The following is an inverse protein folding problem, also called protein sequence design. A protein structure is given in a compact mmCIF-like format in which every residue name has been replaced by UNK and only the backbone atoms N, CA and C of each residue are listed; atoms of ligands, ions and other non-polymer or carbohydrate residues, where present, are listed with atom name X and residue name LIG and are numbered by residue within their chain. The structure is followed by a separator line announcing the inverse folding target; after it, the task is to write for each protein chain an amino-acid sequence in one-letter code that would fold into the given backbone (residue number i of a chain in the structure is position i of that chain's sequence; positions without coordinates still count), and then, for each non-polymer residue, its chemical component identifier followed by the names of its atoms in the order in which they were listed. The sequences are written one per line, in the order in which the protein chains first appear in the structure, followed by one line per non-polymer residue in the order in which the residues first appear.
data_IF_763484550578
#
_entry.id   IF_763484550578
#
_cell.length_a   1.000
_cell.length_b   1.000
_cell.length_c   1.000
_cell.angle_alpha   90.00
_cell.angle_beta   90.00
_cell.angle_gamma   90.00
#
_symmetry.space_group_name_H-M   'P 1'
#
loop_
_entity.id
_entity.type
_entity.pdbx_description
1 polymer ?
#
# COMPACT_ATOMS: atom_id res chain seq x y z
N UNK A 1 6.16 -14.67 -18.01
CA UNK A 1 5.30 -15.01 -16.99
C UNK A 1 6.65 -14.39 -15.95
N UNK A 2 5.72 -14.07 -15.22
CA UNK A 2 7.01 -12.99 -13.84
C UNK A 2 6.35 -13.99 -12.63
N UNK A 3 7.67 -14.65 -12.36
CA UNK A 3 7.85 -15.20 -11.09
C UNK A 3 7.30 -14.31 -9.56
N UNK A 4 6.64 -14.75 -9.09
CA UNK A 4 6.20 -13.68 -7.26
C UNK A 4 7.39 -15.09 -6.51
N UNK A 5 8.15 -14.48 -5.44
CA UNK A 5 8.68 -14.99 -4.36
C UNK A 5 7.81 -15.03 -3.39
N UNK A 6 7.68 -16.55 -3.05
CA UNK A 6 6.72 -16.13 -1.75
C UNK A 6 7.68 -16.75 -0.85
N UNK A 7 8.28 -16.27 0.20
CA UNK A 7 8.93 -16.65 0.69
C UNK A 7 8.59 -15.81 2.74
N UNK A 8 7.80 -16.46 3.38
CA UNK A 8 7.35 -16.02 4.66
C UNK A 8 7.23 -16.52 5.86
N UNK A 9 7.21 -16.61 7.24
CA UNK A 9 6.64 -17.01 7.77
C UNK A 9 5.90 -15.86 8.94
N UNK A 10 4.65 -17.40 9.35
CA UNK A 10 3.21 -16.64 10.07
C UNK A 10 3.13 -17.51 11.03
N UNK A 11 2.50 -16.70 12.38
CA UNK A 11 2.29 -17.31 13.33
C UNK A 11 1.10 -16.50 13.96
N UNK A 12 -0.03 -17.25 14.12
CA UNK A 12 -1.59 -16.70 14.34
C UNK A 12 -2.07 -17.85 14.98
N UNK A 13 -3.27 -16.94 16.12
CA UNK A 13 -3.66 -17.62 17.07
C UNK A 13 -5.55 -17.36 16.70
N UNK A 14 -5.84 -19.06 16.53
CA UNK A 14 -7.51 -18.74 15.94
C UNK A 14 -7.85 -19.45 17.45
N UNK A 15 -9.27 -18.74 17.99
CA UNK A 15 -9.63 -18.70 19.56
C UNK A 15 -11.22 -18.74 19.11
N UNK A 16 -12.35 -19.61 20.02
CA UNK A 16 -13.25 -20.06 19.79
C UNK A 16 -14.03 -18.50 19.86
N UNK A 17 -15.59 -17.85 19.43
CA UNK A 17 -16.23 -16.96 19.86
C UNK A 17 -16.41 -17.15 21.30
N UNK A 18 -16.38 -18.41 22.24
CA UNK A 18 -16.62 -17.97 23.04
C UNK A 18 -15.46 -18.03 24.22
N UNK A 19 -14.49 -17.85 23.62
CA UNK A 19 -13.46 -16.71 24.39
C UNK A 19 -13.33 -15.68 24.59
N UNK A 20 -13.85 -15.24 26.18
CA UNK A 20 -13.95 -13.81 26.44
C UNK A 20 -12.50 -12.86 26.71
N UNK A 21 -11.50 -13.87 27.57
CA UNK A 21 -9.84 -12.84 27.46
C UNK A 21 -9.39 -13.67 26.20
N UNK A 22 -8.99 -12.37 25.82
CA UNK A 22 -7.67 -11.88 24.76
C UNK A 22 -6.55 -11.05 26.08
N UNK A 23 -6.88 -11.08 26.91
CA UNK A 23 -5.37 -10.55 27.77
C UNK A 23 -3.99 -10.76 27.51
N UNK A 24 -4.17 -12.15 27.42
CA UNK A 24 -2.79 -13.70 26.91
C UNK A 24 -2.48 -13.27 25.86
N UNK A 25 -2.78 -12.42 25.05
CA UNK A 25 -2.04 -11.79 23.57
C UNK A 25 -1.31 -10.92 23.64
N UNK A 26 -0.02 -10.74 23.24
CA UNK A 26 0.41 -9.61 22.87
C UNK A 26 0.00 -8.88 22.16
N UNK A 27 0.09 -7.02 21.83
CA UNK A 27 -0.81 -6.22 21.24
C UNK A 27 -0.34 -6.81 19.81
N UNK A 28 0.63 -7.25 19.52
CA UNK A 28 1.42 -7.60 18.01
C UNK A 28 1.27 -8.91 17.54
N UNK A 29 0.10 -9.83 18.47
CA UNK A 29 -0.26 -11.36 18.29
C UNK A 29 -1.68 -10.98 17.04
N UNK A 30 -1.77 -11.39 15.67
CA UNK A 30 -2.92 -12.11 15.03
C UNK A 30 -3.37 -12.99 15.88
N UNK A 31 -5.35 -12.60 16.72
CA UNK A 31 -6.04 -13.03 16.90
C UNK A 31 -7.20 -13.17 16.40
N UNK A 32 -7.69 -14.59 15.42
CA UNK A 32 -8.62 -14.47 14.82
C UNK A 32 -9.56 -15.32 15.43
N UNK A 33 -11.15 -14.81 15.97
CA UNK A 33 -12.17 -15.48 16.40
C UNK A 33 -12.57 -16.26 15.37
N UNK A 34 -12.80 -17.77 15.78
CA UNK A 34 -13.70 -19.04 15.08
C UNK A 34 -15.40 -18.52 15.18
N UNK A 35 -16.32 -18.03 14.21
CA UNK A 35 -17.62 -18.01 13.98
C UNK A 35 -18.51 -19.81 14.78
N UNK A 36 -18.34 -20.78 14.20
CA UNK A 36 -18.44 -21.70 13.97
C UNK A 36 -18.09 -22.74 15.21
N UNK A 37 -16.85 -22.07 15.52
CA UNK A 37 -15.48 -23.31 16.16
C UNK A 37 -15.00 -24.01 15.09
N UNK A 38 -15.01 -24.18 14.04
CA UNK A 38 -14.41 -25.16 12.75
C UNK A 38 -13.19 -23.85 12.08
N UNK A 39 -12.21 -24.44 12.27
CA UNK A 39 -11.16 -24.14 11.73
C UNK A 39 -11.16 -24.79 10.20
N UNK A 40 -10.90 -23.43 9.23
CA UNK A 40 -10.85 -23.98 7.25
C UNK A 40 -9.21 -23.61 7.52
N UNK A 41 -8.07 -24.48 6.98
CA UNK A 41 -6.75 -24.63 7.54
C UNK A 41 -6.51 -23.60 5.41
N UNK A 42 -7.42 -24.34 5.04
CA UNK A 42 -6.96 -23.80 3.50
C UNK A 42 -7.38 -22.21 3.58
N UNK A 43 -8.17 -21.60 3.74
CA UNK A 43 -8.25 -20.34 4.12
C UNK A 43 -7.21 -19.24 5.11
N UNK A 44 -7.15 -19.94 5.58
CA UNK A 44 -6.01 -19.53 6.50
C UNK A 44 -4.64 -19.03 5.75
N UNK A 45 -4.03 -19.85 4.95
CA UNK A 45 -3.03 -20.11 4.65
C UNK A 45 -2.82 -19.11 2.70
N UNK A 46 -4.81 -19.32 2.33
CA UNK A 46 -4.79 -18.60 1.50
C UNK A 46 -4.61 -16.91 1.35
N UNK A 47 -5.15 -16.60 2.93
CA UNK A 47 -5.09 -15.25 3.22
C UNK A 47 -4.00 -14.92 2.85
N UNK A 48 -3.00 -15.51 3.58
CA UNK A 48 -1.86 -15.63 4.46
C UNK A 48 -1.11 -15.36 3.06
N UNK A 49 -1.38 -15.92 1.82
CA UNK A 49 -0.81 -15.90 0.86
C UNK A 49 -0.86 -14.17 -0.35
N UNK A 50 -1.87 -14.43 0.25
CA UNK A 50 -2.26 -12.79 -0.90
C UNK A 50 -1.81 -11.75 0.22
N UNK A 51 -1.96 -11.87 1.28
CA UNK A 51 -1.33 -10.85 2.41
C UNK A 51 0.34 -10.70 1.60
N UNK A 52 0.67 -11.18 1.07
CA UNK A 52 2.41 -11.89 1.13
C UNK A 52 2.85 -11.01 -0.38
N UNK A 53 1.43 -10.72 -1.64
CA UNK A 53 1.68 -10.85 -2.50
C UNK A 53 2.38 -9.06 -2.85
N UNK A 54 3.32 -9.04 -3.17
CA UNK A 54 3.98 -7.56 -3.64
C UNK A 54 3.10 -6.65 -4.71
N UNK A 55 2.54 -5.35 -4.21
CA UNK A 55 1.73 -4.72 -4.76
C UNK A 55 2.00 -4.08 -6.13
N UNK A 56 4.04 -4.04 -6.78
CA UNK A 56 4.36 -4.08 -7.87
C UNK A 56 5.81 -5.02 -8.11
N UNK A 57 5.43 -6.01 -8.81
CA UNK A 57 6.08 -6.88 -9.13
C UNK A 57 7.36 -6.57 -10.44
N UNK A 58 8.13 -6.15 -10.89
CA UNK A 58 9.20 -5.08 -11.34
C UNK A 58 10.01 -6.43 -12.58
N UNK A 59 9.82 -6.25 -13.60
CA UNK A 59 11.04 -7.11 -14.47
C UNK A 59 12.45 -6.63 -14.01
N UNK A 60 13.24 -7.32 -14.62
CA UNK A 60 14.75 -6.79 -14.64
C UNK A 60 14.70 -5.72 -15.28
N UNK A 61 13.97 -5.38 -16.41
CA UNK A 61 14.17 -4.62 -17.29
C UNK A 61 13.24 -3.69 -17.01
N UNK A 62 12.61 -3.77 -16.16
CA UNK A 62 11.45 -2.55 -15.67
C UNK A 62 12.36 -2.09 -14.04
N UNK A 63 13.00 -2.65 -13.25
CA UNK A 63 13.90 -2.06 -12.38
C UNK A 63 15.12 -1.16 -12.63
N UNK A 64 15.26 -1.45 -13.63
CA UNK A 64 16.55 -0.71 -14.07
C UNK A 64 16.13 0.38 -15.20
N UNK A 65 14.91 0.53 -15.32
CA UNK A 65 13.97 1.65 -15.86
C UNK A 65 13.33 2.81 -15.18
N UNK A 66 13.67 4.20 -15.09
CA UNK A 66 13.40 4.90 -14.26
C UNK A 66 11.69 5.53 -14.59
N UNK A 67 11.30 4.55 -15.86
CA UNK A 67 10.08 5.26 -16.61
C UNK A 67 9.14 5.12 -16.56
N UNK A 68 8.25 5.57 -15.72
CA UNK A 68 7.01 4.77 -15.61
C UNK A 68 5.64 4.42 -16.61
N UNK A 69 4.92 3.63 -16.29
CA UNK A 69 4.11 3.38 -17.45
C UNK A 69 3.57 4.39 -17.60
N UNK A 70 2.82 4.39 -19.22
CA UNK A 70 2.68 5.79 -19.48
C UNK A 70 1.59 5.20 -21.19
N UNK A 71 0.53 5.72 -21.01
CA UNK A 71 -0.19 5.11 -21.64
C UNK A 71 -0.88 6.99 -23.22
N UNK A 72 -1.85 6.40 -23.60
CA UNK A 72 -1.88 7.79 -25.30
C UNK A 72 -2.70 8.80 -24.04
N UNK A 73 -3.82 8.26 -23.08
CA UNK A 73 -4.25 9.47 -22.61
C UNK A 73 -3.74 9.53 -21.07
N UNK A 74 -2.88 8.78 -20.59
CA UNK A 74 -2.81 9.08 -18.75
C UNK A 74 -1.23 8.60 -18.68
N UNK A 75 -0.89 9.23 -17.19
CA UNK A 75 0.48 9.21 -17.15
C UNK A 75 0.80 8.62 -15.54
N UNK A 76 1.85 7.23 -15.13
CA UNK A 76 1.23 7.31 -13.97
C UNK A 76 2.93 8.20 -12.89
N UNK A 77 2.29 8.54 -12.22
CA UNK A 77 3.25 9.65 -11.42
C UNK A 77 3.30 9.06 -9.75
N UNK A 78 4.23 9.12 -9.35
CA UNK A 78 4.67 8.43 -7.87
C UNK A 78 3.80 10.09 -6.70
N UNK A 79 3.81 9.71 -6.01
CA UNK A 79 3.53 11.02 -4.92
C UNK A 79 4.53 11.72 -4.56
N UNK A 80 5.75 10.95 -4.89
CA UNK A 80 6.82 11.94 -4.27
C UNK A 80 7.02 12.69 -5.34
N UNK A 81 6.79 12.23 -6.79
CA UNK A 81 6.92 13.77 -7.98
C UNK A 81 6.02 14.54 -8.42
N UNK A 82 4.66 14.44 -7.27
CA UNK A 82 3.47 15.18 -7.41
C UNK A 82 4.14 16.57 -6.41
N UNK A 83 4.46 16.02 -5.26
CA UNK A 83 4.79 17.31 -4.11
C UNK A 83 6.27 18.28 -4.92
N UNK A 84 7.15 17.33 -5.92
CA UNK A 84 7.94 18.71 -6.70
C UNK A 84 7.34 19.53 -7.86
N UNK A 85 6.39 18.95 -7.79
CA UNK A 85 5.01 19.53 -9.55
C UNK A 85 4.72 20.69 -8.90
N UNK A 86 4.52 20.61 -7.69
CA UNK A 86 3.81 21.41 -6.75
C UNK A 86 4.62 22.74 -6.47
N UNK A 87 5.82 22.61 -5.76
CA UNK A 87 6.92 23.46 -5.39
C UNK A 87 7.59 24.53 -6.58
N UNK A 88 7.22 23.86 -8.01
CA UNK A 88 7.44 24.43 -9.12
C UNK A 88 6.73 25.07 -9.75
N UNK A 89 5.14 24.83 -9.64
CA UNK A 89 4.39 25.48 -9.52
C UNK A 89 3.96 27.08 -8.67
N UNK A 90 4.34 26.88 -7.58
CA UNK A 90 5.02 28.25 -6.76
C UNK A 90 5.60 29.16 -7.58
N UNK A 91 6.70 29.08 -8.15
CA UNK A 91 7.12 30.04 -8.90
C UNK A 91 5.89 31.12 -9.90
N UNK A 92 5.61 31.95 -9.20
CA UNK A 92 4.18 33.03 -9.66
C UNK A 92 5.20 33.20 -10.89
N UNK A 93 4.34 33.21 -11.90
CA UNK A 93 4.86 34.23 -13.48
C UNK A 93 5.01 35.67 -13.00
N UNK A 94 5.57 36.07 -13.30
CA UNK A 94 6.18 37.91 -13.27
C UNK A 94 5.07 38.41 -13.89
N UNK A 95 4.49 38.24 -14.97
CA UNK A 95 3.31 38.63 -15.09
C UNK A 95 1.76 38.66 -13.98
N UNK A 96 1.53 37.87 -13.61
CA UNK A 96 0.72 37.34 -12.85
C UNK A 96 0.91 38.55 -11.13
N UNK A 97 2.16 38.54 -10.86
CA UNK A 97 2.51 39.58 -9.97
C UNK A 97 1.82 40.17 -9.00
N UNK A 98 1.04 41.08 -9.78
CA UNK A 98 0.07 41.90 -9.92
C UNK A 98 -1.33 41.71 -8.92
N UNK A 99 -1.89 40.62 -8.65
CA UNK A 99 -3.16 39.95 -8.80
C UNK A 99 -2.83 39.03 -7.31
N UNK A 100 -1.42 39.06 -6.91
CA UNK A 100 -1.26 39.04 -5.05
C UNK A 100 -1.44 39.97 -3.94
N UNK A 101 -1.27 41.30 -4.54
CA UNK A 101 -1.30 42.37 -3.93
C UNK A 101 -3.36 42.77 -4.12
N UNK A 102 -3.80 42.53 -5.06
CA UNK A 102 -5.14 42.53 -4.93
C UNK A 102 -5.95 42.09 -3.80
N UNK A 103 -5.63 40.81 -3.26
CA UNK A 103 -6.40 39.90 -2.09
C UNK A 103 -5.16 40.50 -0.61
N UNK A 104 -5.21 41.79 -0.76
CA UNK A 104 -4.84 42.15 0.56
C UNK A 104 -5.43 43.38 0.84
N UNK A 105 -6.28 43.56 0.65
CA UNK A 105 -7.63 44.94 0.81
C UNK A 105 -9.09 44.69 1.92
#
# INVERSE_FOLDING_TARGET
MVEVPLNFEVSEYYVSHRTHDLSRFDANDVVIILEDDIFDLDRAVEDNILLQIPTRVLTTEEEASANLPQGKDWEVSEDSRNNQKQKDKDAIDPRLVKLKDFFNE
#
